data_IF_570328339210
#
_entry.id   IF_570328339210
#
_cell.length_a   1.000
_cell.length_b   1.000
_cell.length_c   1.000
_cell.angle_alpha   90.00
_cell.angle_beta   90.00
_cell.angle_gamma   90.00
#
_symmetry.space_group_name_H-M   'P 1'
#
loop_
_entity.id
_entity.type
_entity.pdbx_description
1 polymer ?
#
# COMPACT_ATOMS: atom_id res chain seq x y z
N UNK A 1 0.77 10.16 -14.78
CA UNK A 1 0.55 8.56 -14.93
C UNK A 1 0.88 8.38 -13.82
N UNK A 2 0.14 7.09 -13.26
CA UNK A 2 -0.03 6.82 -12.09
C UNK A 2 1.21 5.50 -12.12
N UNK A 3 1.71 5.37 -11.02
CA UNK A 3 2.88 4.34 -10.59
C UNK A 3 2.12 2.73 -10.65
N UNK A 4 2.45 1.88 -11.05
CA UNK A 4 2.20 0.09 -10.80
C UNK A 4 3.04 -0.75 -10.26
N UNK A 5 3.22 -0.88 -8.93
CA UNK A 5 3.96 -2.09 -8.47
C UNK A 5 3.65 -3.09 -8.36
N UNK A 6 3.98 -4.43 -8.04
CA UNK A 6 4.03 -5.79 -7.93
C UNK A 6 4.84 -6.17 -7.01
N UNK A 7 4.18 -6.66 -5.65
CA UNK A 7 5.40 -6.86 -5.07
C UNK A 7 4.84 -8.45 -3.69
N UNK A 8 5.70 -9.43 -3.68
CA UNK A 8 5.47 -11.09 -3.25
C UNK A 8 5.51 -10.49 -2.14
N UNK A 9 3.85 -10.74 -1.67
CA UNK A 9 3.85 -11.42 0.00
C UNK A 9 3.67 -13.17 0.09
N UNK A 10 3.53 -12.96 1.89
CA UNK A 10 2.99 -14.57 2.15
C UNK A 10 1.92 -14.57 1.75
N UNK A 11 2.07 -15.89 1.26
CA UNK A 11 0.59 -16.08 0.49
C UNK A 11 -0.06 -15.54 -0.42
N UNK A 12 0.65 -15.08 -1.30
CA UNK A 12 -0.44 -13.58 -2.18
C UNK A 12 0.73 -12.75 -2.53
N UNK A 13 0.11 -11.84 -3.37
CA UNK A 13 0.59 -10.73 -4.38
C UNK A 13 -0.20 -9.12 -3.79
N UNK A 14 0.92 -8.34 -3.46
CA UNK A 14 0.21 -7.24 -3.16
C UNK A 14 0.92 -6.44 -4.60
N UNK A 15 -0.32 -5.18 -5.19
CA UNK A 15 -0.45 -4.75 -6.44
C UNK A 15 -0.74 -3.38 -5.60
N UNK A 16 0.37 -2.49 -6.36
CA UNK A 16 0.06 -1.08 -5.78
C UNK A 16 -0.45 -0.33 -7.02
N UNK A 17 -1.66 0.45 -7.75
CA UNK A 17 -1.74 1.65 -8.46
C UNK A 17 -2.04 2.73 -7.54
N UNK A 18 -1.15 3.92 -7.79
CA UNK A 18 -1.63 4.99 -7.34
C UNK A 18 -0.50 6.44 -7.68
N UNK A 19 -0.51 7.22 -7.17
CA UNK A 19 0.33 8.69 -7.42
C UNK A 19 0.57 9.26 -6.67
N UNK A 20 2.21 9.26 -6.78
CA UNK A 20 3.19 10.28 -5.86
C UNK A 20 3.02 11.51 -6.31
N UNK A 21 3.11 12.56 -5.57
CA UNK A 21 3.75 13.91 -5.67
C UNK A 21 4.46 14.53 -4.24
N UNK A 22 5.87 14.94 -5.33
CA UNK A 22 6.61 15.96 -4.55
C UNK A 22 6.36 17.03 -3.95
N UNK A 23 6.45 17.53 -3.07
CA UNK A 23 6.13 18.03 -2.43
C UNK A 23 7.61 19.54 -1.98
N UNK A 24 7.32 20.34 -1.94
CA UNK A 24 8.43 21.19 -1.25
C UNK A 24 9.14 20.57 -0.15
N UNK A 25 10.60 21.09 0.26
CA UNK A 25 10.83 20.39 1.33
C UNK A 25 10.92 19.28 2.02
N UNK A 26 10.85 18.43 1.03
CA UNK A 26 11.70 16.80 1.15
C UNK A 26 10.40 16.02 1.66
N UNK A 27 9.25 16.42 1.58
CA UNK A 27 7.83 15.85 1.61
C UNK A 27 7.35 15.61 0.45
N UNK A 28 6.72 14.21 0.44
CA UNK A 28 5.59 13.80 -0.55
C UNK A 28 4.37 12.91 0.12
N UNK A 29 3.39 13.08 -1.17
CA UNK A 29 2.29 12.29 -0.87
C UNK A 29 1.96 10.90 -1.63
N UNK A 30 1.05 9.99 -1.07
CA UNK A 30 0.58 9.10 -2.34
C UNK A 30 -0.89 9.29 -1.93
N UNK A 31 -1.56 8.87 -2.98
CA UNK A 31 -2.72 8.49 -3.21
C UNK A 31 -3.07 7.14 -3.69
N UNK A 32 -3.81 6.54 -3.67
CA UNK A 32 -4.08 5.18 -4.88
C UNK A 32 -4.72 3.92 -4.29
N UNK A 33 -4.89 2.88 -4.99
CA UNK A 33 -5.27 2.06 -4.72
C UNK A 33 -4.22 0.43 -4.33
N UNK A 34 -4.39 0.16 -3.21
CA UNK A 34 -3.63 -1.29 -3.34
C UNK A 34 -4.87 -2.94 -2.70
N UNK A 35 -4.26 -3.17 -3.97
CA UNK A 35 -4.88 -4.80 -4.09
C UNK A 35 -3.85 -6.19 -3.55
N UNK A 36 -4.52 -6.63 -2.31
CA UNK A 36 -3.77 -8.11 -2.02
C UNK A 36 -4.75 -9.25 -2.10
N UNK A 37 -3.95 -9.91 -3.09
CA UNK A 37 -4.76 -11.16 -3.71
C UNK A 37 -4.10 -12.55 -3.45
N UNK A 38 -4.46 -13.49 -3.63
CA UNK A 38 -4.10 -14.91 -3.28
C UNK A 38 -5.12 -15.78 -2.98
N UNK A 39 -4.13 -17.34 -2.49
CA UNK A 39 -4.82 -18.30 -1.73
C UNK A 39 -4.21 -18.98 -0.72
N UNK A 40 -5.60 -19.01 -0.14
CA UNK A 40 -5.76 -20.12 1.23
C UNK A 40 -6.42 -20.66 0.89
N UNK A 41 -6.01 -22.43 1.57
CA UNK A 41 -6.59 -23.22 1.54
C UNK A 41 -7.08 -23.74 0.48
N UNK A 42 -6.16 -23.46 -0.79
CA UNK A 42 -7.03 -23.05 -2.67
C UNK A 42 -8.24 -22.29 -2.57
N UNK A 43 -8.43 -21.44 -1.70
CA UNK A 43 -9.50 -20.30 -1.67
C UNK A 43 -9.04 -19.05 -2.05
N UNK A 44 -9.28 -18.42 -3.38
CA UNK A 44 -9.18 -17.88 -3.76
C UNK A 44 -9.31 -16.11 -2.89
N UNK A 45 -8.87 -15.30 -2.52
CA UNK A 45 -9.05 -14.01 -1.85
C UNK A 45 -8.55 -12.73 -2.88
N UNK A 46 -9.11 -11.78 -2.95
CA UNK A 46 -9.01 -10.50 -2.96
C UNK A 46 -9.12 -9.25 -2.49
N UNK A 47 -8.62 -8.45 -1.80
CA UNK A 47 -8.77 -7.70 -0.64
C UNK A 47 -8.21 -6.05 -1.29
N UNK A 48 -9.68 -5.15 -1.71
CA UNK A 48 -8.75 -3.52 -2.11
C UNK A 48 -9.03 -2.48 -1.04
N UNK A 49 -8.18 -2.04 -0.97
CA UNK A 49 -8.22 -1.04 -0.11
C UNK A 49 -7.43 0.18 -0.93
N UNK A 50 -8.50 1.59 -0.52
CA UNK A 50 -7.69 2.75 -0.73
C UNK A 50 -6.95 3.61 0.26
N UNK A 51 -5.78 3.60 -0.55
CA UNK A 51 -4.54 4.35 0.31
C UNK A 51 -4.20 5.64 0.08
N UNK A 52 -3.96 6.74 1.20
CA UNK A 52 -3.24 7.40 1.44
C UNK A 52 -2.06 7.62 2.29
N UNK A 53 -0.75 8.11 1.97
CA UNK A 53 -0.36 8.38 3.04
C UNK A 53 1.04 9.34 2.34
N UNK A 54 1.49 10.00 3.23
CA UNK A 54 2.40 10.79 3.89
C UNK A 54 4.22 10.53 4.08
N UNK A 55 5.35 10.86 3.62
CA UNK A 55 6.48 10.57 4.00
C UNK A 55 7.72 11.93 3.53
N UNK A 56 8.86 11.64 3.65
CA UNK A 56 9.96 12.46 3.50
C UNK A 56 10.31 11.89 2.62
N UNK A 57 11.54 12.51 1.79
CA UNK A 57 12.46 12.35 0.88
C UNK A 57 13.69 12.90 1.78
N UNK A 58 15.03 12.44 1.42
CA UNK A 58 15.97 13.44 1.22
C UNK A 58 17.14 12.96 0.34
N UNK A 59 17.80 13.79 -0.07
CA UNK A 59 18.65 13.85 -0.97
C UNK A 59 20.52 14.36 -1.10
N UNK A 60 21.38 13.66 -1.20
CA UNK A 60 22.81 14.23 -1.29
C UNK A 60 23.17 13.39 -2.66
N UNK A 61 24.56 13.83 -2.72
CA UNK A 61 25.48 13.77 -3.98
C UNK A 61 25.52 12.27 -3.86
N UNK A 62 25.34 11.09 -3.13
CA UNK A 62 25.55 9.65 -3.61
C UNK A 62 24.23 9.07 -2.78
N UNK A 63 23.50 9.18 -2.58
CA UNK A 63 21.99 8.33 -2.21
C UNK A 63 20.77 9.56 -2.03
N UNK A 64 19.14 9.06 -2.49
CA UNK A 64 18.21 9.10 -2.66
C UNK A 64 17.70 7.88 -1.19
N UNK A 65 17.45 8.84 -0.04
CA UNK A 65 16.51 8.30 1.19
C UNK A 65 15.37 8.77 0.74
N UNK A 66 14.01 7.47 1.14
CA UNK A 66 12.61 7.82 0.94
C UNK A 66 11.99 7.06 1.99
N UNK A 67 11.03 8.04 2.72
CA UNK A 67 10.62 7.62 3.98
C UNK A 67 9.23 7.64 4.45
N UNK A 68 8.00 6.76 4.14
CA UNK A 68 6.59 6.38 4.50
C UNK A 68 6.46 6.67 5.76
N UNK A 69 6.31 8.01 6.20
CA UNK A 69 5.86 8.37 7.57
C UNK A 69 5.02 8.02 8.27
N UNK A 70 3.60 7.75 7.42
CA UNK A 70 2.07 7.77 7.52
C UNK A 70 1.73 7.29 6.71
N UNK A 71 0.69 5.95 6.52
CA UNK A 71 -0.07 5.81 5.88
C UNK A 71 -1.84 5.47 6.44
N UNK A 72 -2.49 5.54 5.42
CA UNK A 72 -4.35 5.49 6.67
C UNK A 72 -4.76 4.63 4.87
N UNK A 73 -5.07 3.33 5.26
CA UNK A 73 -6.05 2.85 4.49
C UNK A 73 -7.40 2.62 4.89
N UNK A 74 -8.51 2.66 3.58
CA UNK A 74 -9.80 2.12 4.01
C UNK A 74 -9.97 1.07 2.74
N UNK A 75 -10.60 -0.43 3.20
CA UNK A 75 -11.19 -1.36 2.75
C UNK A 75 -12.14 -0.81 1.92
N UNK A 76 -12.61 -1.05 0.44
CA UNK A 76 -13.01 -1.02 -0.66
C UNK A 76 -14.09 -2.09 -1.00
N UNK A 77 -13.55 -3.53 -1.50
CA UNK A 77 -13.78 -4.73 -1.43
C UNK A 77 -13.31 -5.65 -0.92
N UNK A 78 -13.98 -7.07 -0.62
CA UNK A 78 -13.37 -8.28 -0.23
C UNK A 78 -13.87 -8.93 -0.99
N UNK A 79 -12.82 -9.82 -2.34
CA UNK A 79 -13.85 -10.54 -2.88
C UNK A 79 -13.06 -12.39 -1.84
N UNK A 80 -14.00 -13.05 -1.88
CA UNK A 80 -13.57 -14.84 -1.72
C UNK A 80 -14.13 -15.68 -2.56
N UNK A 81 -13.57 -16.19 -3.47
CA UNK A 81 -14.34 -17.26 -4.09
C UNK A 81 -15.03 -16.97 -5.26
N UNK A 82 -14.59 -15.71 -5.56
CA UNK A 82 -15.58 -14.85 -6.41
C UNK A 82 -16.87 -14.08 -5.94
N UNK A 83 -16.80 -14.45 -4.51
CA UNK A 83 -18.57 -13.60 -4.23
C UNK A 83 -17.75 -12.22 -3.43
N UNK A 84 -17.96 -11.31 -4.15
CA UNK A 84 -18.21 -9.88 -3.23
C UNK A 84 -18.31 -9.57 -2.40
N UNK A 85 -18.06 -9.26 -1.15
CA UNK A 85 -18.42 -8.87 0.38
C UNK A 85 -18.20 -7.75 0.71
N UNK A 86 -19.29 -6.96 0.56
CA UNK A 86 -19.53 -5.23 1.50
C UNK A 86 -18.31 -5.66 2.61
N UNK A 87 -17.26 -4.35 2.87
CA UNK A 87 -16.95 -4.57 4.42
C UNK A 87 -17.82 -4.64 5.39
N UNK A 88 -19.05 -3.23 5.28
CA UNK A 88 -19.84 -3.17 6.13
C UNK A 88 -21.02 -4.27 6.43
N UNK A 89 -20.58 -5.24 5.63
CA UNK A 89 -21.31 -6.83 5.80
C UNK A 89 -20.58 -7.56 6.66
N UNK A 90 -19.36 -7.66 6.56
CA UNK A 90 -17.96 -8.34 7.86
C UNK A 90 -18.86 -7.14 8.97
N UNK A 91 -18.48 -6.24 9.03
CA UNK A 91 -18.96 -5.36 10.37
C UNK A 91 -20.23 -6.09 11.08
N UNK A 92 -21.42 -5.86 10.30
CA UNK A 92 -22.89 -6.80 10.89
C UNK A 92 -22.60 -7.71 10.93
N UNK A 93 -21.89 -8.80 10.66
CA UNK A 93 -21.80 -10.43 10.83
C UNK A 93 -21.05 -10.53 12.37
N UNK A 94 -19.31 -9.62 12.01
CA UNK A 94 -18.62 -9.81 12.65
C UNK A 94 -18.22 -9.33 14.58
N UNK A 95 -18.83 -8.21 14.30
CA UNK A 95 -19.07 -7.04 15.33
C UNK A 95 -17.62 -6.05 15.16
N UNK A 96 -16.77 -6.81 14.19
CA UNK A 96 -15.66 -6.33 13.80
C UNK A 96 -15.13 -5.38 12.75
N UNK A 97 -14.60 -4.25 12.15
CA UNK A 97 -14.06 -3.91 11.07
C UNK A 97 -13.05 -4.63 10.36
N UNK A 98 -13.50 -4.59 9.32
CA UNK A 98 -12.05 -5.39 8.49
C UNK A 98 -10.56 -4.65 8.83
N UNK A 99 -9.78 -5.32 8.68
CA UNK A 99 -8.94 -4.97 9.04
C UNK A 99 -7.85 -3.77 8.30
N UNK A 100 -7.12 -3.11 8.90
CA UNK A 100 -6.53 -2.20 7.96
C UNK A 100 -4.92 -1.97 7.44
N UNK A 101 -4.59 -2.04 6.47
CA UNK A 101 -3.35 -2.81 6.17
C UNK A 101 -1.99 -1.54 7.24
N UNK A 102 -2.87 -0.07 8.12
CA UNK A 102 -1.89 0.43 8.62
C UNK A 102 -1.51 -0.61 10.07
N UNK A 103 -2.49 -1.21 10.34
CA UNK A 103 -1.90 -2.20 11.72
C UNK A 103 -1.20 -3.51 11.38
N UNK A 104 -0.81 -3.51 9.79
CA UNK A 104 0.20 -4.26 9.32
C UNK A 104 1.59 -3.60 9.07
N UNK A 105 1.57 -2.58 9.01
CA UNK A 105 2.61 -1.86 8.23
C UNK A 105 3.02 -0.92 9.06
N UNK A 106 4.12 -0.97 9.47
CA UNK A 106 4.91 -0.32 10.74
C UNK A 106 4.98 1.27 9.67
N UNK A 107 5.15 2.33 10.49
CA UNK A 107 5.72 3.78 10.36
C UNK A 107 6.95 3.51 10.31
N UNK A 108 7.55 4.60 9.46
CA UNK A 108 8.86 4.97 8.84
C UNK A 108 9.77 3.50 8.02
N UNK A 109 8.83 3.02 7.35
CA UNK A 109 9.50 2.18 6.41
C UNK A 109 10.33 3.11 5.68
N UNK A 110 11.63 2.80 4.87
CA UNK A 110 12.19 3.66 3.94
C UNK A 110 13.20 2.79 3.36
N UNK A 111 13.64 2.87 1.73
CA UNK A 111 14.22 2.25 1.20
C UNK A 111 14.74 3.72 0.40
N UNK A 112 16.32 3.04 0.38
CA UNK A 112 17.06 3.86 -0.26
C UNK A 112 17.64 3.59 -1.47
N UNK A 113 18.26 4.75 -2.65
CA UNK A 113 18.96 4.04 -3.58
C UNK A 113 19.54 5.07 -4.22
N UNK A 114 21.12 4.16 -4.62
CA UNK A 114 22.29 5.13 -4.92
C UNK A 114 22.28 5.78 -6.09
N UNK A 115 22.63 7.23 -5.83
CA UNK A 115 22.39 7.95 -7.58
C UNK A 115 24.15 7.73 -8.18
N UNK A 116 23.83 7.15 -9.23
CA UNK A 116 24.61 7.48 -10.33
C UNK A 116 24.58 8.60 -11.11
N UNK A 117 25.81 9.16 -11.20
CA UNK A 117 26.31 10.44 -11.90
C UNK A 117 27.17 9.65 -13.23
N UNK A 118 26.11 10.29 -14.62
CA UNK A 118 26.74 9.72 -15.87
C UNK A 118 27.88 11.02 -16.32
N UNK A 119 28.93 10.48 -16.23
CA UNK A 119 30.33 11.89 -16.61
C UNK A 119 30.34 11.78 -18.36
#
# INVERSE_FOLDING_TARGET
MGERLQLPITDGTMHVQGVTNYLHKGKYNVAGTITVEGLIDRKSYKFTYSAIGAGTWTADRKSLSISLTNMKTIPKTLNIEGLDISPQLVTKLTGQPVPTLNDAYPEGMSDEFALQSFT
#
